data_IF_619148394482
#
_entry.id   IF_619148394482
#
_cell.length_a   1.000
_cell.length_b   1.000
_cell.length_c   1.000
_cell.angle_alpha   90.00
_cell.angle_beta   90.00
_cell.angle_gamma   90.00
#
_symmetry.space_group_name_H-M   'P 1'
#
loop_
_entity.id
_entity.type
_entity.pdbx_description
1 polymer ?
#
# COMPACT_ATOMS: atom_id res chain seq x y z
N UNK A 1 -21.21 11.01 -8.19
CA UNK A 1 -21.13 9.60 -9.35
C UNK A 1 -19.76 9.12 -8.95
N UNK A 2 -19.57 8.12 -7.97
CA UNK A 2 -18.45 7.49 -7.83
C UNK A 2 -18.46 6.25 -8.90
N UNK A 3 -17.47 6.73 -9.65
CA UNK A 3 -17.01 5.58 -11.06
C UNK A 3 -16.94 4.20 -10.22
N UNK A 4 -17.59 3.30 -9.94
CA UNK A 4 -17.11 2.12 -9.37
C UNK A 4 -16.74 0.94 -10.82
N UNK A 5 -15.55 1.70 -11.34
CA UNK A 5 -14.43 1.26 -12.73
C UNK A 5 -14.23 -0.23 -11.73
N UNK A 6 -13.55 -1.25 -12.32
CA UNK A 6 -12.66 -2.31 -12.29
C UNK A 6 -11.59 -1.67 -11.83
N UNK A 7 -10.88 -1.17 -11.70
CA UNK A 7 -9.47 -1.12 -11.74
C UNK A 7 -8.63 -2.22 -11.80
N UNK A 8 -7.89 -2.23 -13.09
CA UNK A 8 -6.90 -3.43 -13.35
C UNK A 8 -5.87 -3.08 -12.70
N UNK A 9 -5.49 -4.12 -12.41
CA UNK A 9 -3.62 -4.23 -11.49
C UNK A 9 -3.20 -5.35 -12.14
N UNK A 10 -2.04 -5.64 -12.43
CA UNK A 10 -1.28 -6.31 -12.51
C UNK A 10 -1.25 -7.62 -12.11
N UNK A 11 -0.91 -8.78 -12.02
CA UNK A 11 -0.56 -9.61 -11.15
C UNK A 11 0.36 -9.74 -10.06
N UNK A 12 1.81 -8.65 -10.52
CA UNK A 12 2.14 -7.65 -9.54
C UNK A 12 1.99 -7.39 -8.32
N UNK A 13 1.42 -6.08 -8.80
CA UNK A 13 0.82 -5.22 -8.30
C UNK A 13 -0.87 -5.54 -7.13
N UNK A 14 -1.01 -7.04 -7.79
CA UNK A 14 -1.96 -7.71 -6.72
C UNK A 14 -1.62 -8.31 -5.76
N UNK A 15 -0.19 -9.12 -5.87
CA UNK A 15 0.31 -9.81 -5.31
C UNK A 15 1.28 -8.41 -4.05
N UNK A 16 1.61 -7.55 -4.55
CA UNK A 16 2.28 -6.34 -3.54
C UNK A 16 1.24 -5.93 -2.39
N UNK A 17 0.00 -5.67 -2.90
CA UNK A 17 -1.43 -5.54 -2.74
C UNK A 17 -1.62 -6.83 -1.48
N UNK A 18 -1.51 -8.06 -2.07
CA UNK A 18 -2.00 -9.28 -0.68
C UNK A 18 -0.76 -9.05 -0.01
N UNK A 19 0.69 -8.82 -0.05
CA UNK A 19 1.70 -8.82 1.13
C UNK A 19 0.84 -7.59 2.07
N UNK A 20 0.47 -6.82 1.65
CA UNK A 20 0.34 -5.30 2.67
C UNK A 20 -0.86 -6.07 3.36
N UNK A 21 -1.86 -6.60 3.00
CA UNK A 21 -3.29 -6.60 3.19
C UNK A 21 -3.11 -8.02 4.14
N UNK A 22 -2.20 -8.93 3.51
CA UNK A 22 -1.62 -9.97 4.79
C UNK A 22 -1.33 -9.60 6.30
N UNK A 23 -0.35 -8.62 5.66
CA UNK A 23 -0.16 -7.80 7.47
C UNK A 23 -0.43 -6.20 7.61
N UNK A 24 -1.55 -6.06 7.43
CA UNK A 24 -2.15 -4.46 8.00
C UNK A 24 -1.82 -3.91 9.34
N UNK A 25 -1.63 -2.85 8.79
CA UNK A 25 -1.24 -1.81 9.74
C UNK A 25 0.52 -1.95 10.24
N UNK A 26 1.17 -3.30 9.24
CA UNK A 26 2.50 -3.64 9.75
C UNK A 26 3.29 -2.63 8.53
N UNK A 27 4.28 -2.13 9.46
CA UNK A 27 5.54 -1.69 8.57
C UNK A 27 6.53 -2.74 7.67
N UNK A 28 6.15 -2.76 6.42
CA UNK A 28 6.88 -3.87 5.32
C UNK A 28 8.43 -3.17 4.51
N UNK A 29 9.09 -3.44 4.91
CA UNK A 29 10.34 -2.98 4.60
C UNK A 29 10.56 -3.58 3.12
N UNK A 30 11.27 -2.70 2.38
CA UNK A 30 11.40 -3.43 1.05
C UNK A 30 12.27 -4.73 0.98
N UNK A 31 13.16 -5.49 1.80
CA UNK A 31 13.15 -6.52 2.06
C UNK A 31 12.37 -7.43 2.26
N UNK A 32 11.14 -7.16 3.79
CA UNK A 32 10.14 -7.98 3.61
C UNK A 32 9.29 -7.78 2.06
N UNK A 33 8.95 -6.72 0.97
CA UNK A 33 8.38 -7.14 0.23
C UNK A 33 9.03 -7.71 -0.66
N UNK A 34 10.33 -7.72 -0.97
CA UNK A 34 11.13 -8.46 -1.97
C UNK A 34 10.85 -10.05 -1.76
N UNK A 35 10.98 -10.39 -0.40
CA UNK A 35 10.89 -11.63 0.10
C UNK A 35 9.20 -12.21 -0.18
N UNK A 36 8.29 -11.28 0.07
CA UNK A 36 6.72 -11.49 -0.28
C UNK A 36 6.46 -11.77 -1.88
N UNK A 37 7.68 -10.82 -2.83
CA UNK A 37 7.49 -11.13 -4.22
C UNK A 37 7.88 -12.38 -4.68
N UNK A 38 8.59 -13.12 -4.34
CA UNK A 38 9.69 -14.24 -4.24
C UNK A 38 10.76 -13.62 -4.90
N UNK A 39 11.09 -12.57 -4.39
CA UNK A 39 12.55 -11.82 -4.99
C UNK A 39 11.89 -11.54 -6.58
N UNK A 40 11.49 -11.39 -7.32
CA UNK A 40 10.80 -10.71 -8.44
C UNK A 40 10.98 -9.53 -8.86
N UNK A 41 10.82 -8.89 -7.29
CA UNK A 41 11.24 -7.32 -7.80
C UNK A 41 11.89 -7.37 -6.46
N UNK A 42 12.96 -6.15 -6.50
CA UNK A 42 13.96 -5.71 -5.69
C UNK A 42 14.50 -4.10 -6.80
N UNK A 43 14.46 -3.38 -4.80
CA UNK A 43 14.72 -2.13 -4.70
C UNK A 43 13.99 -1.20 -5.84
N UNK A 44 13.84 -0.21 -6.50
CA UNK A 44 13.59 0.31 -7.26
C UNK A 44 12.46 0.11 -7.86
N UNK A 45 12.61 -1.51 -8.32
CA UNK A 45 11.53 -1.72 -8.85
C UNK A 45 10.13 -2.07 -7.60
N UNK A 46 10.31 -1.95 -6.23
CA UNK A 46 9.37 -2.31 -5.52
C UNK A 46 9.17 -0.57 -5.55
N UNK A 47 9.55 0.25 -5.56
CA UNK A 47 9.41 1.78 -4.88
C UNK A 47 8.35 2.51 -6.22
N UNK A 48 8.55 1.67 -7.64
CA UNK A 48 7.86 1.81 -8.70
C UNK A 48 6.55 1.04 -8.84
N UNK A 49 6.44 -0.15 -8.29
CA UNK A 49 5.22 -0.80 -8.23
C UNK A 49 4.56 -0.59 -7.04
N UNK A 50 4.80 0.29 -6.36
CA UNK A 50 4.37 0.67 -5.01
C UNK A 50 3.49 2.21 -5.24
N UNK A 51 4.55 3.17 -5.90
CA UNK A 51 3.87 4.19 -6.65
C UNK A 51 2.36 4.17 -7.32
N UNK A 52 2.47 2.92 -8.57
CA UNK A 52 1.57 2.54 -9.27
C UNK A 52 0.49 1.87 -8.67
N UNK A 53 0.73 1.07 -7.71
CA UNK A 53 -0.31 0.67 -6.62
C UNK A 53 -1.23 2.25 -6.42
N UNK A 54 -0.23 2.95 -5.70
CA UNK A 54 -0.72 4.10 -5.04
C UNK A 54 -2.08 4.86 -6.23
N UNK A 55 -1.73 4.99 -7.60
CA UNK A 55 -1.76 6.08 -8.57
C UNK A 55 -3.31 5.56 -8.74
N UNK A 56 -3.30 4.01 -8.53
CA UNK A 56 -4.68 3.30 -8.89
C UNK A 56 -5.65 2.72 -7.18
N UNK A 57 -5.53 2.45 -6.28
CA UNK A 57 -5.96 2.68 -5.44
C UNK A 57 -6.24 4.21 -4.50
N UNK A 58 -5.50 4.87 -4.32
CA UNK A 58 -5.60 6.25 -3.78
C UNK A 58 -6.57 7.13 -5.01
N UNK A 59 -7.66 7.74 -3.71
CA UNK A 59 -8.30 9.08 -4.31
C UNK A 59 -7.35 9.79 -5.10
N UNK A 60 -6.14 10.09 -4.19
CA UNK A 60 -5.15 11.14 -4.44
C UNK A 60 -3.91 10.57 -4.24
N UNK A 61 -2.76 10.35 -4.84
CA UNK A 61 -1.72 9.75 -4.67
C UNK A 61 -0.50 10.39 -4.16
N UNK A 62 -0.94 11.99 -4.08
CA UNK A 62 -0.04 12.92 -2.91
C UNK A 62 -0.62 12.99 -1.75
N UNK A 63 -1.52 12.49 -1.69
CA UNK A 63 -2.35 12.31 0.02
C UNK A 63 -2.68 11.23 0.48
N UNK A 64 -1.42 9.52 0.07
CA UNK A 64 -2.10 8.76 0.59
C UNK A 64 -2.73 8.27 1.31
N UNK A 65 -3.76 7.73 1.81
CA UNK A 65 -4.58 7.41 2.99
C UNK A 65 -4.64 6.08 3.27
N UNK A 66 -4.13 4.76 2.06
CA UNK A 66 -4.01 3.66 2.31
C UNK A 66 -2.94 3.18 2.43
N UNK A 67 -1.91 3.43 1.50
CA UNK A 67 -0.31 2.87 1.37
C UNK A 67 0.06 4.13 2.14
N UNK A 68 0.75 3.95 3.66
CA UNK A 68 1.48 5.59 3.53
C UNK A 68 2.71 4.76 4.09
N UNK A 69 3.79 5.93 3.80
CA UNK A 69 5.23 5.60 3.70
C UNK A 69 5.78 6.45 5.48
N UNK A 70 6.15 5.00 5.71
CA UNK A 70 6.96 5.20 6.56
C UNK A 70 9.17 5.28 6.56
N UNK A 71 9.33 6.79 6.70
CA UNK A 71 10.67 6.95 6.50
C UNK A 71 11.72 6.07 7.21
N UNK A 72 12.49 5.71 6.31
CA UNK A 72 13.93 4.37 6.97
C UNK A 72 13.05 3.26 7.62
N UNK A 73 11.95 2.98 7.36
CA UNK A 73 11.20 1.50 7.22
C UNK A 73 10.87 1.09 6.07
N UNK A 74 9.88 1.84 6.08
CA UNK A 74 9.44 1.53 4.54
C UNK A 74 7.37 1.88 4.07
N UNK A 75 6.80 0.78 3.99
CA UNK A 75 5.59 1.11 3.95
C UNK A 75 4.92 0.29 4.50
N UNK A 76 3.41 0.53 4.82
CA UNK A 76 2.34 0.40 5.51
C UNK A 76 1.06 0.23 4.88
N UNK A 77 -0.01 -0.65 5.00
CA UNK A 77 -1.28 -0.41 4.63
C UNK A 77 -2.08 -0.24 5.92
N UNK A 78 -2.55 0.86 5.98
CA UNK A 78 -3.55 1.85 6.34
C UNK A 78 -5.00 0.56 5.97
N UNK A 79 -5.59 -0.05 6.84
CA UNK A 79 -7.11 -0.35 6.66
C UNK A 79 -8.23 0.36 7.07
N UNK A 80 -7.80 1.66 8.01
CA UNK A 80 -8.81 2.41 8.26
C UNK A 80 -8.82 3.39 7.65
N UNK A 81 -10.19 3.69 7.40
CA UNK A 81 -10.93 5.09 6.60
C UNK A 81 -11.35 5.90 7.71
N UNK A 82 -10.66 7.13 8.22
CA UNK A 82 -10.55 7.86 9.12
C UNK A 82 -12.06 8.88 9.30
N UNK A 83 -13.20 8.37 8.66
CA UNK A 83 -14.52 8.91 8.84
C UNK A 83 -15.70 8.13 9.50
N UNK A 84 -15.18 8.41 11.16
CA UNK A 84 -15.90 7.60 11.91
C UNK A 84 -15.10 7.74 13.58
N UNK A 85 -15.23 8.75 14.19
CA UNK A 85 -15.01 8.28 15.72
C UNK A 85 -13.85 7.64 16.48
N UNK A 86 -13.13 8.47 17.22
CA UNK A 86 -12.95 8.98 18.97
C UNK A 86 -11.95 9.23 19.29
N UNK A 87 -11.84 9.87 19.72
CA UNK A 87 -11.18 10.43 20.88
C UNK A 87 -9.86 9.49 21.68
N UNK A 88 -8.65 9.17 21.34
CA UNK A 88 -7.79 8.65 22.73
C UNK A 88 -6.44 9.57 23.08
N UNK A 89 -6.71 10.29 23.59
CA UNK A 89 -5.86 11.19 24.48
C UNK A 89 -6.38 11.22 25.70
N UNK A 90 -5.95 10.37 26.62
CA UNK A 90 -6.18 9.91 28.04
C UNK A 90 -5.19 8.98 28.47
#
# INVERSE_FOLDING_TARGET
MHSSGRIHITTAEQKLLASFASRPDTVLSREDIAAAMDSSMRGRSIDVAVARLRAKIEPDPRFPVYLQTVRNKGWLLRTDNPSGGMNAAS
#
